data_IF_077165618889
#
_entry.id   IF_077165618889
#
_cell.length_a   1.000
_cell.length_b   1.000
_cell.length_c   1.000
_cell.angle_alpha   90.00
_cell.angle_beta   90.00
_cell.angle_gamma   90.00
#
_symmetry.space_group_name_H-M   'P 1'
#
loop_
_entity.id
_entity.type
_entity.pdbx_description
1 polymer ?
#
# COMPACT_ATOMS: atom_id res chain seq x y z
N UNK A 1 -34.81 9.56 17.46
CA UNK A 1 -33.62 8.73 17.32
C UNK A 1 -33.15 7.99 18.51
N UNK A 2 -32.83 6.77 18.76
CA UNK A 2 -31.84 6.24 20.09
C UNK A 2 -30.46 7.34 19.92
N UNK A 3 -29.78 7.64 21.19
CA UNK A 3 -28.48 8.61 20.70
C UNK A 3 -27.32 7.29 19.70
N UNK A 4 -27.42 6.12 20.67
CA UNK A 4 -26.78 5.09 20.02
C UNK A 4 -26.99 5.09 18.92
N UNK A 5 -28.06 4.65 17.97
CA UNK A 5 -28.14 4.72 16.31
C UNK A 5 -27.53 6.26 15.68
N UNK A 6 -27.63 7.66 16.16
CA UNK A 6 -27.55 8.63 15.94
C UNK A 6 -25.40 8.54 15.68
N UNK A 7 -25.05 7.63 16.22
CA UNK A 7 -23.28 7.83 16.71
C UNK A 7 -23.08 6.94 15.40
N UNK A 8 -24.05 5.81 15.38
CA UNK A 8 -23.37 4.47 14.76
C UNK A 8 -23.81 5.05 13.05
N UNK A 9 -24.46 5.91 12.85
CA UNK A 9 -24.40 6.36 11.26
C UNK A 9 -24.12 7.78 11.38
N UNK A 10 -23.67 8.22 12.02
CA UNK A 10 -22.42 9.39 12.04
C UNK A 10 -21.52 9.79 11.09
N UNK A 11 -20.82 8.81 11.32
CA UNK A 11 -19.61 8.26 10.01
C UNK A 11 -20.35 8.44 8.80
N UNK A 12 -21.48 7.82 8.08
CA UNK A 12 -21.81 7.60 7.06
C UNK A 12 -22.60 9.25 6.28
N UNK A 13 -23.31 9.44 7.49
CA UNK A 13 -24.11 10.58 7.28
C UNK A 13 -22.73 12.13 7.06
N UNK A 14 -21.56 12.27 7.62
CA UNK A 14 -20.56 13.20 7.70
C UNK A 14 -19.99 13.24 5.87
N UNK A 15 -19.60 11.51 6.23
CA UNK A 15 -19.55 11.15 4.47
C UNK A 15 -20.36 11.39 3.01
N UNK A 16 -21.60 11.36 3.27
CA UNK A 16 -22.18 11.98 2.15
C UNK A 16 -22.45 13.42 2.46
N UNK A 17 -22.34 13.96 3.25
CA UNK A 17 -22.32 15.41 3.48
C UNK A 17 -21.32 15.86 2.55
N UNK A 18 -20.15 15.28 3.10
CA UNK A 18 -18.70 15.86 2.59
C UNK A 18 -18.85 15.88 0.85
N UNK A 19 -18.89 14.81 0.35
CA UNK A 19 -19.67 14.23 -1.04
C UNK A 19 -20.40 15.24 -1.63
N UNK A 20 -21.30 15.31 -1.35
CA UNK A 20 -22.62 16.42 -1.82
C UNK A 20 -21.94 17.84 -1.82
N UNK A 21 -21.57 18.07 -0.33
CA UNK A 21 -20.80 19.43 -0.58
C UNK A 21 -19.77 19.57 -1.55
N UNK A 22 -18.60 18.73 -1.69
CA UNK A 22 -17.76 18.83 -3.10
C UNK A 22 -18.25 19.09 -4.36
N UNK A 23 -19.45 18.38 -4.56
CA UNK A 23 -19.91 18.09 -6.04
C UNK A 23 -20.62 19.60 -5.80
N UNK A 24 -21.08 20.16 -5.00
CA UNK A 24 -21.22 21.37 -5.39
C UNK A 24 -20.74 22.44 -5.48
N UNK A 25 -19.60 22.75 -4.47
CA UNK A 25 -18.16 23.69 -4.32
C UNK A 25 -17.90 23.52 -6.18
N UNK A 26 -17.33 22.19 -6.76
CA UNK A 26 -16.87 21.95 -8.38
C UNK A 26 -18.02 22.35 -8.89
N UNK A 27 -19.40 22.12 -8.94
CA UNK A 27 -20.42 22.55 -10.06
C UNK A 27 -20.23 23.89 -9.58
N UNK A 28 -20.79 24.61 -8.17
CA UNK A 28 -21.01 25.73 -8.85
C UNK A 28 -19.83 26.94 -8.91
N UNK A 29 -18.49 26.50 -8.70
CA UNK A 29 -17.27 27.27 -8.63
C UNK A 29 -17.03 27.01 -10.13
N UNK A 30 -17.21 25.89 -11.21
CA UNK A 30 -16.69 25.83 -12.63
C UNK A 30 -15.38 25.49 -12.39
N UNK A 31 -14.90 24.85 -11.27
CA UNK A 31 -13.67 24.51 -10.63
C UNK A 31 -13.15 23.37 -12.11
N UNK A 32 -11.79 23.65 -12.62
CA UNK A 32 -11.37 22.97 -13.75
C UNK A 32 -11.40 21.13 -13.29
N UNK A 33 -11.94 20.80 -14.19
CA UNK A 33 -12.07 19.13 -13.81
C UNK A 33 -10.18 18.41 -13.81
N UNK A 34 -9.61 19.18 -14.30
CA UNK A 34 -8.09 18.63 -14.90
C UNK A 34 -7.20 19.35 -13.21
N UNK A 35 -7.92 19.86 -12.34
CA UNK A 35 -6.97 20.50 -11.06
C UNK A 35 -8.37 19.76 -9.62
N UNK A 36 -8.95 19.35 -9.91
CA UNK A 36 -10.15 19.32 -8.93
C UNK A 36 -11.06 18.45 -9.17
N UNK A 37 -11.36 17.57 -10.06
CA UNK A 37 -11.96 16.61 -10.43
C UNK A 37 -13.57 16.19 -9.56
N UNK A 38 -14.70 16.33 -9.87
CA UNK A 38 -16.15 16.48 -9.42
C UNK A 38 -16.04 15.18 -8.73
N UNK A 39 -16.48 14.46 -7.49
CA UNK A 39 -17.11 13.09 -7.64
C UNK A 39 -17.96 12.54 -8.66
N UNK A 40 -18.91 13.07 -9.55
CA UNK A 40 -19.12 12.68 -10.59
C UNK A 40 -18.70 12.70 -11.82
N UNK A 41 -17.78 13.23 -11.90
CA UNK A 41 -16.62 13.27 -12.76
C UNK A 41 -16.15 11.66 -12.66
N UNK A 42 -15.10 11.59 -11.56
CA UNK A 42 -14.25 10.00 -10.80
C UNK A 42 -15.51 9.38 -11.16
N UNK A 43 -16.52 9.15 -10.72
CA UNK A 43 -17.30 7.74 -11.01
C UNK A 43 -17.48 7.59 -12.40
N UNK A 44 -17.89 8.30 -13.47
CA UNK A 44 -17.72 8.51 -14.59
C UNK A 44 -16.17 8.04 -15.12
N UNK A 45 -15.45 8.27 -14.52
CA UNK A 45 -13.94 8.26 -15.39
C UNK A 45 -13.56 6.62 -14.67
N UNK A 46 -14.01 6.19 -13.59
CA UNK A 46 -13.61 5.11 -13.27
C UNK A 46 -14.76 3.84 -14.14
N UNK A 47 -16.05 4.18 -14.30
CA UNK A 47 -17.05 3.53 -15.26
C UNK A 47 -16.19 2.70 -16.55
N UNK A 48 -15.42 4.34 -17.30
CA UNK A 48 -15.15 4.41 -18.95
C UNK A 48 -14.31 3.51 -18.70
N UNK A 49 -13.09 3.40 -17.63
CA UNK A 49 -11.63 2.85 -17.77
C UNK A 49 -11.73 1.90 -16.77
N UNK A 50 -12.89 0.98 -16.11
CA UNK A 50 -12.89 0.04 -15.27
C UNK A 50 -12.08 -1.09 -15.54
N UNK A 51 -12.37 -1.52 -17.22
CA UNK A 51 -11.00 -2.68 -17.45
C UNK A 51 -9.73 -2.72 -17.41
N UNK A 52 -9.40 -1.48 -17.40
CA UNK A 52 -8.15 -0.96 -17.67
C UNK A 52 -7.29 -0.63 -16.13
N UNK A 53 -8.14 -0.49 -15.38
CA UNK A 53 -7.96 -0.35 -13.71
C UNK A 53 -7.92 -1.30 -12.88
N UNK A 54 -8.77 -2.41 -13.47
CA UNK A 54 -8.77 -3.50 -12.90
C UNK A 54 -7.68 -4.70 -13.65
N UNK A 55 -7.03 -4.47 -14.40
CA UNK A 55 -6.21 -5.06 -15.22
C UNK A 55 -4.63 -4.52 -14.24
N UNK A 56 -4.84 -3.29 -14.17
CA UNK A 56 -3.52 -2.72 -13.68
C UNK A 56 -3.76 -3.32 -11.91
N UNK A 57 -4.66 -2.99 -11.39
CA UNK A 57 -4.97 -3.33 -9.72
C UNK A 57 -4.89 -5.38 -9.61
N UNK A 58 -5.62 -6.05 -10.85
CA UNK A 58 -5.07 -7.59 -10.71
C UNK A 58 -3.29 -7.50 -10.96
N UNK A 59 -2.82 -7.08 -11.89
CA UNK A 59 -0.93 -6.75 -11.34
C UNK A 59 -0.47 -6.34 -10.29
N UNK A 60 -0.87 -5.11 -9.96
CA UNK A 60 -0.03 -4.86 -8.56
C UNK A 60 -0.48 -6.14 -7.43
N UNK A 61 -1.97 -6.71 -7.71
CA UNK A 61 -2.18 -7.36 -6.50
C UNK A 61 -1.66 -8.71 -6.83
N UNK A 62 -1.04 -9.45 -7.48
CA UNK A 62 -0.49 -10.61 -7.92
C UNK A 62 0.68 -10.20 -8.00
N UNK A 63 1.30 -9.17 -8.26
CA UNK A 63 2.82 -8.80 -8.19
C UNK A 63 3.54 -9.01 -6.65
N UNK A 64 2.15 -7.88 -5.57
CA UNK A 64 2.61 -7.83 -4.17
C UNK A 64 2.50 -9.22 -3.54
N UNK A 65 1.44 -10.15 -3.85
CA UNK A 65 1.55 -10.97 -3.29
C UNK A 65 2.94 -11.98 -3.38
N UNK A 66 3.13 -12.42 -4.67
CA UNK A 66 4.37 -12.92 -5.18
C UNK A 66 5.59 -12.64 -4.27
N UNK A 67 5.80 -11.46 -3.89
CA UNK A 67 6.93 -10.81 -2.78
C UNK A 67 6.56 -10.97 -1.64
N UNK A 68 5.44 -10.68 -1.43
CA UNK A 68 4.77 -10.94 -0.05
C UNK A 68 5.46 -12.41 0.38
N UNK A 69 4.37 -13.60 -0.33
CA UNK A 69 4.89 -14.82 -0.37
C UNK A 69 6.75 -15.56 -0.24
N UNK A 70 7.33 -14.64 -1.26
CA UNK A 70 8.64 -14.92 -0.69
C UNK A 70 9.19 -13.94 0.58
N UNK A 71 8.79 -13.28 1.02
CA UNK A 71 9.39 -12.36 1.63
C UNK A 71 8.23 -13.56 3.54
N UNK A 72 7.73 -14.03 3.10
CA UNK A 72 7.12 -15.17 4.47
C UNK A 72 8.29 -16.06 4.19
N UNK A 73 8.81 -17.51 3.13
CA UNK A 73 9.26 -18.16 3.23
C UNK A 73 10.64 -17.47 3.53
N UNK A 74 11.87 -16.68 3.20
CA UNK A 74 12.74 -16.19 3.27
C UNK A 74 12.97 -15.79 5.33
N UNK A 75 11.63 -15.00 5.11
CA UNK A 75 11.85 -14.39 5.99
C UNK A 75 11.50 -14.89 7.82
N UNK A 76 10.29 -15.75 7.62
CA UNK A 76 10.60 -17.06 8.90
C UNK A 76 11.86 -17.74 8.52
N UNK A 77 12.11 -18.10 7.68
CA UNK A 77 13.15 -19.05 7.80
C UNK A 77 14.15 -18.35 8.52
N UNK A 78 14.94 -17.55 8.33
CA UNK A 78 15.42 -16.11 9.00
C UNK A 78 15.65 -16.11 10.07
N UNK A 79 14.17 -15.87 10.67
CA UNK A 79 13.81 -15.04 11.92
C UNK A 79 14.26 -16.00 12.71
N UNK A 80 13.49 -17.75 12.05
CA UNK A 80 13.71 -18.79 13.27
C UNK A 80 15.16 -19.34 13.49
N UNK A 81 15.85 -19.04 12.70
CA UNK A 81 17.33 -19.44 12.30
C UNK A 81 17.90 -18.20 13.88
N UNK A 82 17.35 -16.97 13.38
CA UNK A 82 18.39 -15.80 14.48
C UNK A 82 17.60 -16.10 15.72
N UNK A 83 15.96 -16.41 15.75
CA UNK A 83 15.41 -16.39 17.16
C UNK A 83 16.05 -17.75 18.00
N UNK A 84 16.79 -18.59 17.24
CA UNK A 84 16.20 -20.06 17.91
C UNK A 84 18.18 -20.20 19.09
N UNK A 85 18.66 -18.64 18.44
CA UNK A 85 20.23 -18.70 19.48
C UNK A 85 20.26 -17.07 20.33
N UNK A 86 20.48 -17.12 21.53
CA UNK A 86 20.39 -15.67 22.02
C UNK A 86 21.24 -14.44 21.30
N UNK A 87 22.81 -15.24 20.86
CA UNK A 87 23.95 -14.58 20.47
C UNK A 87 24.17 -14.22 18.91
N UNK A 88 23.34 -15.16 18.33
CA UNK A 88 22.83 -14.71 16.60
C UNK A 88 22.09 -13.51 16.67
N UNK A 89 20.70 -13.52 17.59
CA UNK A 89 19.74 -12.08 17.81
C UNK A 89 20.41 -11.26 18.45
N UNK A 90 21.53 -11.05 19.00
CA UNK A 90 22.11 -10.16 19.47
C UNK A 90 22.86 -9.43 18.70
N UNK A 91 23.79 -10.23 17.86
CA UNK A 91 24.77 -9.89 16.66
C UNK A 91 23.86 -9.12 15.92
N UNK A 92 22.82 -9.67 15.09
CA UNK A 92 21.91 -9.07 13.61
C UNK A 92 21.04 -7.97 13.97
N UNK A 93 20.52 -8.46 15.18
CA UNK A 93 19.33 -7.42 15.29
C UNK A 93 19.91 -6.05 15.05
N UNK A 94 20.62 -4.90 15.94
CA UNK A 94 21.15 -4.12 15.07
C UNK A 94 21.46 -3.77 13.99
N UNK A 95 21.67 -4.60 12.82
CA UNK A 95 22.01 -4.75 11.47
C UNK A 95 20.51 -4.60 11.04
N UNK A 96 19.48 -5.63 11.57
CA UNK A 96 17.84 -5.56 11.09
C UNK A 96 17.24 -4.62 11.59
N UNK A 97 17.66 -3.83 12.47
CA UNK A 97 17.16 -2.28 13.01
C UNK A 97 17.37 -1.26 11.58
N UNK A 98 18.83 -1.36 11.73
CA UNK A 98 19.44 -0.34 10.43
C UNK A 98 18.98 -0.44 9.44
N UNK A 99 19.10 -1.53 8.91
CA UNK A 99 18.73 -1.77 7.40
C UNK A 99 16.92 -1.62 7.03
N UNK A 100 16.20 -1.87 8.73
CA UNK A 100 14.49 -1.17 8.66
C UNK A 100 14.35 0.19 8.48
N UNK A 101 15.93 0.87 8.88
CA UNK A 101 15.60 2.46 9.44
C UNK A 101 15.61 2.94 7.94
N UNK A 102 16.10 2.25 6.64
CA UNK A 102 16.05 2.72 5.57
C UNK A 102 15.05 2.61 4.90
N UNK A 103 14.88 4.15 3.91
CA UNK A 103 13.39 4.06 3.23
C UNK A 103 13.51 3.61 1.99
N UNK A 104 12.40 2.51 2.54
CA UNK A 104 12.41 1.64 1.15
C UNK A 104 12.23 2.28 -0.26
N UNK A 105 11.32 3.36 -0.57
CA UNK A 105 11.33 4.24 -1.94
C UNK A 105 12.54 4.26 -2.41
N UNK A 106 13.88 4.44 -1.57
CA UNK A 106 15.35 4.56 -1.87
C UNK A 106 15.87 3.33 -3.07
N UNK A 107 15.26 2.13 -2.67
CA UNK A 107 15.39 0.93 -3.15
C UNK A 107 15.06 0.79 -4.81
N UNK A 108 13.94 1.13 -5.02
CA UNK A 108 13.43 1.76 -6.26
C UNK A 108 13.99 1.22 -7.29
N UNK A 109 14.54 2.57 -7.58
CA UNK A 109 15.37 2.77 -8.30
C UNK A 109 17.04 1.93 -8.80
N UNK A 110 17.32 1.69 -7.92
CA UNK A 110 18.62 0.68 -7.55
C UNK A 110 18.07 -0.25 -8.54
N UNK A 111 16.66 -1.72 -7.72
CA UNK A 111 16.20 -2.25 -8.19
C UNK A 111 15.96 -2.25 -9.94
N UNK A 112 15.46 -1.11 -10.17
CA UNK A 112 14.98 -0.93 -12.20
C UNK A 112 16.07 -0.92 -12.75
N UNK A 113 17.76 -0.50 -11.77
CA UNK A 113 18.60 -0.36 -12.79
C UNK A 113 19.54 -1.78 -12.63
N UNK A 114 19.19 -2.26 -12.14
CA UNK A 114 19.63 -4.19 -11.86
C UNK A 114 19.04 -5.22 -12.61
N UNK A 115 17.51 -4.86 -12.82
CA UNK A 115 16.50 -5.60 -13.22
C UNK A 115 16.08 -5.33 -14.48
N UNK A 116 16.28 -4.05 -14.98
CA UNK A 116 15.47 -3.25 -16.20
C UNK A 116 13.72 -2.99 -15.15
N UNK A 117 13.19 -2.00 -16.12
CA UNK A 117 11.91 -1.81 -15.65
C UNK A 117 10.95 -2.95 -16.02
N UNK A 118 9.96 -3.54 -15.12
CA UNK A 118 9.07 -4.37 -15.19
C UNK A 118 8.69 -5.06 -13.95
N UNK A 119 8.34 -6.44 -13.66
CA UNK A 119 7.51 -6.84 -12.79
C UNK A 119 8.52 -7.74 -11.93
N UNK A 120 9.78 -7.79 -12.15
CA UNK A 120 11.40 -8.50 -11.12
C UNK A 120 11.27 -6.74 -9.82
N UNK A 121 11.39 -5.87 -10.25
CA UNK A 121 11.72 -5.03 -9.41
C UNK A 121 10.24 -4.20 -8.53
N UNK A 122 9.38 -4.48 -8.94
CA UNK A 122 8.00 -4.42 -8.39
C UNK A 122 7.74 -5.47 -7.12
N UNK A 123 8.27 -7.20 -7.64
CA UNK A 123 8.43 -8.20 -6.63
C UNK A 123 9.00 -8.07 -5.23
N UNK A 124 11.04 -7.30 -5.78
CA UNK A 124 11.84 -7.35 -4.42
C UNK A 124 11.40 -6.25 -4.06
N UNK A 125 10.18 -5.16 -4.31
CA UNK A 125 10.26 -4.06 -3.47
C UNK A 125 9.13 -4.72 -2.54
N UNK A 126 7.78 -5.13 -3.31
CA UNK A 126 7.07 -5.73 -2.59
C UNK A 126 7.73 -7.17 -0.98
N UNK A 127 8.90 -7.35 -2.08
CA UNK A 127 9.45 -8.44 -1.06
C UNK A 127 10.21 -7.50 0.43
N UNK A 128 10.89 -6.60 -0.43
CA UNK A 128 11.50 -5.90 0.74
C UNK A 128 11.27 -5.34 1.88
N UNK A 129 9.52 -4.31 1.86
CA UNK A 129 9.14 -3.71 2.76
C UNK A 129 8.32 -4.78 3.11
N UNK A 130 8.27 -6.31 3.43
CA UNK A 130 7.70 -7.17 3.78
C UNK A 130 8.18 -7.78 4.77
N UNK A 131 9.63 -8.54 4.32
CA UNK A 131 10.83 -9.33 4.91
C UNK A 131 11.52 -8.58 6.12
N UNK A 132 11.48 -7.76 6.32
CA UNK A 132 12.40 -6.57 7.78
C UNK A 132 10.90 -7.31 8.75
N UNK A 133 9.85 -6.66 8.95
CA UNK A 133 8.96 -6.96 9.77
C UNK A 133 8.24 -8.65 10.14
N UNK A 134 8.50 -9.46 9.24
CA UNK A 134 8.61 -10.52 9.18
C UNK A 134 9.54 -11.59 9.95
N UNK A 135 10.49 -11.15 9.42
CA UNK A 135 11.60 -11.61 10.40
C UNK A 135 11.82 -11.18 11.52
N UNK A 136 11.56 -10.16 11.81
CA UNK A 136 12.30 -9.65 13.55
C UNK A 136 10.84 -9.50 14.62
N UNK A 137 9.86 -10.05 13.41
CA UNK A 137 8.64 -10.46 14.55
C UNK A 137 8.35 -12.22 14.85
N UNK A 138 8.71 -12.99 14.03
CA UNK A 138 9.58 -14.36 13.91
C UNK A 138 10.30 -15.28 15.10
#
# INVERSE_FOLDING_TARGET
MNNKQLERWSPWLLLVAVIVLWQIVCSAFNVSDFIFPSPWRIWTQFWEFKTIIAGHAWRTFWVTMAGFGLAIVVGVLLGFVIGSSRLAYAAMYPLMTAFNALPKAAFVPILVVWFGIGIGPAILTAFLISFFPIMVNI
#
